data_IF_797189138668
#
_entry.id   IF_797189138668
#
_cell.length_a   1.000
_cell.length_b   1.000
_cell.length_c   1.000
_cell.angle_alpha   90.00
_cell.angle_beta   90.00
_cell.angle_gamma   90.00
#
_symmetry.space_group_name_H-M   'P 1'
#
loop_
_entity.id
_entity.type
_entity.pdbx_description
1 polymer ?
#
# COMPACT_ATOMS: atom_id res chain seq x y z
N UNK A 1 25.88 45.21 27.26
CA UNK A 1 24.07 44.69 27.28
C UNK A 1 23.91 43.59 26.77
N UNK A 2 23.93 41.97 27.14
CA UNK A 2 23.08 40.71 26.38
C UNK A 2 21.98 40.80 25.95
N UNK A 3 21.52 41.16 25.08
CA UNK A 3 20.30 40.83 24.49
C UNK A 3 20.13 39.27 24.05
N UNK A 4 19.30 38.82 25.29
CA UNK A 4 19.08 37.59 25.26
C UNK A 4 17.41 37.52 24.57
N UNK A 5 17.76 36.99 23.63
CA UNK A 5 16.55 35.87 22.70
C UNK A 5 15.93 35.65 23.59
N UNK A 6 14.83 35.32 23.95
CA UNK A 6 13.90 35.12 24.83
C UNK A 6 13.32 33.97 23.99
N UNK A 7 13.23 33.10 23.80
CA UNK A 7 12.54 31.94 22.73
C UNK A 7 11.45 31.15 24.05
N UNK A 8 9.99 31.75 23.97
CA UNK A 8 9.24 31.38 24.46
C UNK A 8 8.87 30.09 23.84
N UNK A 9 9.16 28.82 24.24
CA UNK A 9 8.87 27.80 24.23
C UNK A 9 7.02 27.31 24.49
N UNK A 10 6.56 27.72 23.29
CA UNK A 10 5.11 27.43 22.82
C UNK A 10 4.77 26.29 23.44
N UNK A 11 3.86 25.66 24.11
CA UNK A 11 3.65 24.13 24.39
C UNK A 11 2.54 23.70 23.51
N UNK A 12 2.45 22.96 23.08
CA UNK A 12 1.33 22.51 21.80
C UNK A 12 0.69 21.32 22.63
N UNK A 13 -1.01 21.69 23.00
CA UNK A 13 -1.88 20.83 23.26
C UNK A 13 -2.17 19.41 22.00
N UNK A 14 -1.84 18.03 22.14
CA UNK A 14 -2.34 17.31 21.06
C UNK A 14 -3.67 16.90 20.75
N UNK A 15 -3.96 16.16 19.83
CA UNK A 15 -5.15 15.83 19.48
C UNK A 15 -5.12 14.51 19.89
N UNK A 16 -6.12 13.26 20.46
CA UNK A 16 -6.41 11.60 20.21
C UNK A 16 -5.17 10.98 19.60
N UNK A 17 -5.03 10.14 19.32
CA UNK A 17 -3.67 9.42 18.51
C UNK A 17 -4.92 8.95 18.39
N UNK A 18 -4.93 8.89 17.07
CA UNK A 18 -5.61 7.79 16.11
C UNK A 18 -5.13 6.60 15.82
N UNK A 19 -4.11 6.81 15.56
CA UNK A 19 -3.30 5.60 15.36
C UNK A 19 -1.61 5.91 15.37
N UNK A 20 -0.88 4.49 15.37
CA UNK A 20 0.50 4.77 14.80
C UNK A 20 0.91 3.78 13.93
N UNK A 21 1.46 4.27 12.76
CA UNK A 21 1.99 4.23 11.48
C UNK A 21 3.33 3.38 11.25
N UNK A 22 3.82 3.05 10.14
CA UNK A 22 5.09 2.98 10.09
C UNK A 22 6.56 4.00 10.22
N UNK A 23 6.09 5.36 10.23
CA UNK A 23 6.68 6.50 10.15
C UNK A 23 6.27 7.60 11.30
N UNK A 24 4.99 7.48 11.82
CA UNK A 24 4.46 8.77 12.30
C UNK A 24 3.25 8.16 13.24
N UNK A 25 2.63 9.16 14.13
CA UNK A 25 1.67 9.06 14.83
C UNK A 25 0.64 9.88 14.42
N UNK A 26 -0.71 9.65 14.31
CA UNK A 26 -1.71 10.36 13.47
C UNK A 26 -2.94 10.74 14.96
N UNK A 27 -3.06 12.31 15.05
CA UNK A 27 -3.34 12.58 16.18
C UNK A 27 -4.75 14.04 15.64
N UNK A 28 -6.13 13.02 15.98
CA UNK A 28 -6.82 13.73 15.75
C UNK A 28 -8.14 14.73 16.90
N UNK A 29 -8.63 16.23 16.50
CA UNK A 29 -7.99 16.75 15.72
C UNK A 29 -6.97 17.39 15.58
N UNK A 30 -6.74 18.09 14.23
CA UNK A 30 -5.38 18.40 13.44
C UNK A 30 -4.80 18.99 14.86
N UNK A 31 -3.42 19.44 14.74
CA UNK A 31 -2.74 20.12 15.36
C UNK A 31 -2.54 21.26 14.25
N UNK A 32 -2.65 22.62 14.94
CA UNK A 32 -1.42 24.08 14.43
C UNK A 32 -0.11 24.09 14.55
N UNK A 33 0.68 24.45 13.70
CA UNK A 33 2.10 24.63 13.74
C UNK A 33 2.23 25.74 15.12
N UNK A 34 1.49 26.10 15.02
CA UNK A 34 1.84 26.88 17.00
C UNK A 34 1.31 25.97 17.79
N UNK A 35 1.02 24.91 17.50
CA UNK A 35 0.24 23.64 19.04
C UNK A 35 -0.70 23.88 19.63
N UNK A 36 -1.89 24.98 18.65
CA UNK A 36 -3.28 25.06 18.98
C UNK A 36 -3.85 24.25 18.12
N UNK A 37 -5.04 23.41 19.28
CA UNK A 37 -5.82 22.49 18.70
C UNK A 37 -6.66 23.22 17.32
N UNK A 38 -6.55 22.49 16.30
CA UNK A 38 -7.47 22.98 14.85
C UNK A 38 -8.51 21.81 14.27
N UNK A 39 -8.89 22.31 13.53
CA UNK A 39 -10.25 21.87 13.16
C UNK A 39 -10.35 20.45 13.47
N UNK A 40 -10.85 19.57 13.12
CA UNK A 40 -11.54 17.85 13.20
C UNK A 40 -11.53 17.46 12.17
N UNK A 41 -11.97 18.33 10.89
CA UNK A 41 -12.44 17.99 9.63
C UNK A 41 -10.15 17.34 8.62
N UNK A 42 -9.46 17.82 9.83
CA UNK A 42 -8.24 17.14 9.35
C UNK A 42 -7.32 16.04 10.46
N UNK A 43 -6.33 15.64 10.49
CA UNK A 43 -5.29 15.59 11.24
C UNK A 43 -3.51 15.61 10.87
N UNK A 44 -3.41 15.26 12.21
CA UNK A 44 -1.81 15.66 12.01
C UNK A 44 -0.93 14.35 11.90
N UNK A 45 -0.24 14.21 11.10
CA UNK A 45 0.68 12.96 10.84
C UNK A 45 2.12 14.13 11.73
N UNK A 46 2.39 12.96 12.55
CA UNK A 46 3.65 13.57 13.07
C UNK A 46 4.93 12.19 13.03
N UNK A 47 5.59 12.61 12.17
CA UNK A 47 6.80 11.58 11.69
C UNK A 47 8.74 12.41 11.51
N UNK A 48 9.25 11.68 11.59
CA UNK A 48 10.50 12.33 11.35
C UNK A 48 10.79 12.62 10.09
N UNK A 49 11.45 14.06 10.24
CA UNK A 49 11.79 14.59 8.79
C UNK A 49 13.56 13.50 8.10
N UNK A 50 12.74 13.16 7.08
CA UNK A 50 13.85 12.10 6.34
C UNK A 50 12.76 12.13 5.01
N UNK A 51 13.80 11.08 4.08
CA UNK A 51 13.27 11.50 2.58
C UNK A 51 12.20 10.97 1.98
N UNK A 52 11.73 9.91 2.81
CA UNK A 52 10.25 9.32 2.69
C UNK A 52 8.89 10.79 3.32
N UNK A 53 9.34 11.53 4.24
CA UNK A 53 8.66 12.23 4.50
C UNK A 53 8.30 13.89 3.68
N UNK A 54 10.15 13.92 2.84
CA UNK A 54 9.53 14.89 1.90
C UNK A 54 9.19 14.03 0.72
N UNK A 55 9.72 13.26 0.26
CA UNK A 55 8.37 12.26 -1.12
C UNK A 55 7.38 12.60 -0.33
N UNK A 56 6.65 12.12 0.89
CA UNK A 56 5.26 12.38 1.17
C UNK A 56 4.70 13.86 0.79
N UNK A 57 5.22 14.77 0.96
CA UNK A 57 4.93 15.99 0.74
C UNK A 57 4.71 16.75 -0.51
N UNK A 58 5.99 16.01 -1.21
CA UNK A 58 6.31 16.18 -3.17
C UNK A 58 4.69 15.66 -3.67
N UNK A 59 4.94 14.19 -3.41
CA UNK A 59 3.45 13.59 -4.07
C UNK A 59 2.15 14.04 -3.37
N UNK A 60 1.79 14.76 -2.54
CA UNK A 60 0.97 15.66 -2.03
C UNK A 60 0.27 16.49 -3.04
N UNK A 61 1.65 17.63 -2.92
CA UNK A 61 1.36 18.47 -3.60
C UNK A 61 0.81 18.43 -5.08
N UNK A 62 1.08 17.36 -5.89
CA UNK A 62 1.13 16.89 -7.52
C UNK A 62 -0.83 16.46 -7.12
N UNK A 63 -0.88 15.39 -6.66
CA UNK A 63 -2.09 15.13 -6.40
C UNK A 63 -2.93 15.82 -5.96
N UNK A 64 -3.23 16.84 -5.12
CA UNK A 64 -3.82 17.88 -4.88
C UNK A 64 -4.11 18.95 -5.85
N UNK A 65 -3.32 18.86 -6.84
CA UNK A 65 -3.69 19.15 -8.29
C UNK A 65 -5.00 18.51 -8.92
N UNK A 66 -5.20 17.06 -8.71
CA UNK A 66 -5.92 16.20 -9.56
C UNK A 66 -7.41 16.87 -8.99
N UNK A 67 -8.49 17.07 -9.77
CA UNK A 67 -10.11 17.05 -10.14
C UNK A 67 -10.20 15.87 -8.94
N UNK A 68 -11.18 16.51 -8.28
CA UNK A 68 -11.58 15.64 -6.97
C UNK A 68 -10.80 14.30 -6.52
N UNK A 69 -9.38 14.82 -6.22
CA UNK A 69 -8.83 14.19 -5.73
C UNK A 69 -9.26 13.97 -4.63
N UNK A 70 -9.85 14.09 -3.65
CA UNK A 70 -10.75 13.84 -2.62
C UNK A 70 -11.73 12.40 -2.40
N UNK A 71 -11.69 12.11 -3.39
CA UNK A 71 -12.52 11.14 -3.74
C UNK A 71 -11.65 9.64 -4.12
N UNK A 72 -10.89 9.95 -4.01
CA UNK A 72 -9.62 9.11 -3.98
C UNK A 72 -8.08 9.12 -3.50
N UNK A 73 -7.89 10.32 -3.03
CA UNK A 73 -6.46 10.22 -2.23
C UNK A 73 -7.14 11.26 -0.90
N UNK A 74 -6.25 10.80 0.38
CA UNK A 74 -5.66 11.84 1.74
C UNK A 74 -4.39 12.72 1.79
N UNK A 75 -3.60 13.15 0.38
CA UNK A 75 -2.57 13.56 0.40
C UNK A 75 -1.92 14.75 1.61
N UNK A 76 -0.50 15.17 1.63
CA UNK A 76 -0.48 16.23 3.09
C UNK A 76 -0.70 17.86 2.35
N UNK A 77 -1.55 18.20 2.85
CA UNK A 77 -2.24 19.78 2.37
C UNK A 77 -0.77 20.40 2.81
N UNK A 78 -0.47 20.52 4.06
CA UNK A 78 0.50 21.25 4.43
C UNK A 78 1.47 20.48 5.74
N UNK A 79 2.15 21.13 5.80
CA UNK A 79 3.29 20.81 6.75
C UNK A 79 4.47 21.80 7.94
N UNK A 80 4.87 21.72 8.91
CA UNK A 80 5.87 22.24 9.45
C UNK A 80 6.62 21.88 10.08
N UNK A 81 7.85 21.94 10.54
CA UNK A 81 8.72 21.70 11.15
C UNK A 81 8.75 22.10 12.67
N UNK A 82 8.75 20.63 13.43
CA UNK A 82 8.53 21.08 14.71
C UNK A 82 9.37 19.93 15.72
N UNK A 83 9.65 20.34 16.83
CA UNK A 83 10.88 19.96 18.43
C UNK A 83 9.67 19.77 19.02
N UNK A 84 9.79 17.72 19.41
CA UNK A 84 9.27 16.68 20.44
C UNK A 84 9.16 18.23 21.66
N UNK A 85 10.01 18.45 21.66
CA UNK A 85 10.25 19.05 23.62
C UNK A 85 8.98 20.09 23.52
N UNK A 86 7.73 20.80 22.21
CA UNK A 86 7.24 21.65 22.26
C UNK A 86 5.67 20.70 22.49
N UNK A 87 5.76 19.37 22.11
CA UNK A 87 4.46 18.59 22.82
C UNK A 87 4.21 18.40 23.79
N UNK A 88 2.77 18.75 24.42
CA UNK A 88 2.65 18.73 25.99
C UNK A 88 0.67 17.98 25.52
N UNK A 89 1.59 16.31 25.05
CA UNK A 89 0.09 15.81 24.99
C UNK A 89 0.18 14.62 26.01
N UNK A 90 -0.90 14.33 26.83
CA UNK A 90 -1.17 12.83 27.51
C UNK A 90 -0.57 11.46 26.81
N UNK A 91 -0.67 11.46 25.82
CA UNK A 91 -1.18 10.56 24.59
C UNK A 91 0.59 10.60 23.85
N UNK A 92 1.35 11.51 24.43
CA UNK A 92 3.04 11.72 23.41
C UNK A 92 3.08 10.49 23.94
N UNK A 93 3.23 9.85 25.10
CA UNK A 93 3.90 8.82 25.58
C UNK A 93 3.88 6.98 25.07
N UNK A 94 2.49 7.45 24.22
CA UNK A 94 2.11 6.23 23.65
C UNK A 94 2.33 6.15 22.00
N UNK A 95 2.95 7.35 21.60
CA UNK A 95 3.59 7.23 20.19
C UNK A 95 4.46 6.64 20.46
N UNK A 96 5.65 5.52 19.91
CA UNK A 96 6.82 5.24 20.20
C UNK A 96 7.84 5.83 19.40
N UNK A 97 7.50 7.19 18.69
CA UNK A 97 8.71 7.47 18.04
C UNK A 97 9.08 8.40 19.01
N UNK A 98 8.57 8.95 19.92
CA UNK A 98 9.01 9.81 21.62
C UNK A 98 9.78 9.18 21.70
N UNK A 99 9.90 8.08 22.06
CA UNK A 99 10.94 7.17 22.90
C UNK A 99 11.98 6.95 22.44
N UNK A 100 12.35 7.29 21.64
CA UNK A 100 13.86 7.07 21.15
C UNK A 100 14.45 8.55 20.70
N UNK A 101 15.86 9.18 21.39
CA UNK A 101 16.61 10.11 21.97
C UNK A 101 15.90 11.34 20.98
N UNK A 102 16.15 12.93 21.74
CA UNK A 102 15.90 13.78 21.35
C UNK A 102 16.76 14.13 20.21
N UNK A 103 16.79 13.78 19.20
CA UNK A 103 17.91 14.35 18.57
C UNK A 103 17.65 14.14 16.83
N UNK A 104 16.41 14.02 16.50
CA UNK A 104 16.05 14.56 15.27
C UNK A 104 15.14 15.66 14.99
N UNK A 105 14.82 16.28 14.00
CA UNK A 105 13.70 17.11 13.51
C UNK A 105 12.97 16.50 13.43
N UNK A 106 11.56 17.11 13.47
CA UNK A 106 10.51 16.00 13.43
C UNK A 106 9.89 17.30 12.52
N UNK A 107 8.50 16.65 11.66
CA UNK A 107 7.67 17.13 10.44
C UNK A 107 6.08 16.74 11.11
N UNK A 108 5.45 17.78 11.17
CA UNK A 108 4.36 17.63 11.31
C UNK A 108 3.42 17.90 10.26
N UNK A 109 2.45 16.99 9.60
CA UNK A 109 1.90 16.81 8.30
C UNK A 109 0.49 16.80 8.25
N UNK A 110 -0.05 17.90 7.79
CA UNK A 110 -2.01 18.21 7.76
C UNK A 110 -2.80 17.56 6.84
N UNK A 111 -3.32 16.14 6.97
CA UNK A 111 -4.36 15.61 5.87
C UNK A 111 -5.42 15.69 6.66
N UNK A 112 -6.28 15.86 5.27
CA UNK A 112 -7.84 15.42 5.14
C UNK A 112 -8.60 14.72 6.36
N UNK A 113 -9.19 14.41 7.06
CA UNK A 113 -9.71 13.01 7.92
C UNK A 113 -10.83 12.27 7.08
N UNK A 114 -9.95 11.61 7.32
CA UNK A 114 -11.30 9.82 6.66
C UNK A 114 -12.03 9.77 7.50
N UNK A 115 -12.78 10.27 7.50
CA UNK A 115 -14.20 9.29 8.71
C UNK A 115 -13.94 7.98 7.98
N UNK A 116 -13.93 6.92 8.80
CA UNK A 116 -14.04 5.58 7.92
C UNK A 116 -12.83 4.37 9.27
N UNK A 117 -12.44 3.68 8.67
CA UNK A 117 -11.84 2.55 9.53
C UNK A 117 -11.07 1.62 8.15
N UNK A 118 -9.89 1.40 8.33
CA UNK A 118 -8.99 0.52 7.26
C UNK A 118 -10.08 -0.53 6.71
N UNK A 119 -9.53 -0.14 5.18
CA UNK A 119 -10.61 -0.99 3.85
C UNK A 119 -10.80 -2.28 4.20
N UNK A 120 -10.10 -3.37 3.99
CA UNK A 120 -10.31 -4.54 4.73
C UNK A 120 -11.34 -4.89 6.12
N UNK A 121 -11.20 -4.06 7.24
CA UNK A 121 -11.97 -4.08 8.45
C UNK A 121 -13.60 -3.59 7.71
N UNK A 122 -13.39 -2.62 7.11
CA UNK A 122 -14.67 -2.13 6.82
C UNK A 122 -15.56 -3.09 6.11
N UNK A 123 -15.08 -3.61 5.34
CA UNK A 123 -15.72 -4.64 4.67
C UNK A 123 -16.01 -5.80 5.17
N UNK A 124 -15.57 -6.17 6.24
CA UNK A 124 -15.46 -7.48 7.38
C UNK A 124 -16.30 -6.89 8.29
N UNK A 125 -16.49 -5.56 8.80
CA UNK A 125 -17.55 -5.24 9.80
C UNK A 125 -18.62 -5.02 9.70
N UNK A 126 -19.16 -4.34 8.47
CA UNK A 126 -20.39 -3.97 8.34
C UNK A 126 -21.31 -4.24 7.30
N UNK A 127 -20.79 -5.39 6.83
CA UNK A 127 -21.41 -6.66 6.14
C UNK A 127 -22.59 -7.66 6.72
N UNK A 128 -23.74 -6.26 6.10
CA UNK A 128 -25.52 -7.17 5.69
C UNK A 128 -24.97 -7.72 3.72
N UNK A 129 -25.66 -9.15 3.58
CA UNK A 129 -25.36 -9.63 2.34
C UNK A 129 -24.88 -8.87 1.19
N UNK A 130 -25.94 -8.43 1.06
CA UNK A 130 -26.18 -7.37 -0.50
C UNK A 130 -25.07 -6.38 -0.82
N UNK A 131 -24.90 -5.40 0.69
CA UNK A 131 -23.41 -5.04 0.66
C UNK A 131 -22.54 -4.66 1.05
N UNK A 132 -22.04 -6.22 0.74
CA UNK A 132 -20.40 -6.86 0.86
C UNK A 132 -20.61 -6.58 -0.58
N UNK A 133 -21.15 -7.08 -1.44
CA UNK A 133 -20.93 -7.16 -3.01
C UNK A 133 -20.93 -5.74 -3.80
N UNK A 134 -21.71 -5.28 -3.43
CA UNK A 134 -21.75 -3.82 -3.63
C UNK A 134 -20.60 -2.98 -3.45
N UNK A 135 -19.80 -2.60 -2.06
CA UNK A 135 -18.62 -2.46 -1.66
C UNK A 135 -17.71 -3.04 -2.45
N UNK A 136 -17.84 -4.46 -2.91
CA UNK A 136 -16.68 -4.68 -3.52
C UNK A 136 -16.73 -4.40 -4.75
N UNK A 137 -17.34 -4.34 -5.43
CA UNK A 137 -17.35 -4.17 -6.57
C UNK A 137 -17.21 -2.41 -6.63
N UNK A 138 -18.33 -1.81 -6.01
CA UNK A 138 -17.35 -0.42 -6.29
C UNK A 138 -16.53 0.06 -5.93
N UNK A 139 -15.88 -0.73 -4.65
CA UNK A 139 -14.53 -0.21 -4.05
C UNK A 139 -13.28 -0.68 -4.98
N UNK A 140 -13.48 -1.53 -5.95
CA UNK A 140 -12.92 -2.34 -7.02
C UNK A 140 -12.74 -1.21 -8.06
N UNK A 141 -13.72 -0.60 -8.91
CA UNK A 141 -13.58 0.31 -9.83
C UNK A 141 -13.01 1.27 -9.08
N UNK A 142 -13.51 1.88 -7.93
CA UNK A 142 -12.90 2.99 -7.22
C UNK A 142 -11.21 3.25 -7.26
N UNK A 143 -10.78 2.32 -7.25
CA UNK A 143 -9.27 1.57 -6.64
C UNK A 143 -8.62 1.66 -8.37
N UNK A 144 -9.73 1.25 -8.85
CA UNK A 144 -8.63 1.00 -9.88
C UNK A 144 -8.71 2.23 -10.91
N UNK A 145 -9.55 3.34 -10.81
CA UNK A 145 -9.79 4.85 -11.33
C UNK A 145 -8.64 5.64 -10.64
N UNK A 146 -8.79 5.64 -9.33
CA UNK A 146 -7.45 6.34 -8.25
C UNK A 146 -6.13 5.54 -8.50
N UNK A 147 -5.73 4.27 -9.03
CA UNK A 147 -4.58 4.15 -9.53
C UNK A 147 -4.60 4.79 -11.07
N UNK A 148 -5.65 4.51 -12.45
CA UNK A 148 -4.99 4.76 -13.04
C UNK A 148 -5.14 6.87 -12.77
N UNK A 149 -5.29 7.46 -12.11
CA UNK A 149 -5.22 8.73 -11.60
C UNK A 149 -3.41 9.04 -11.43
N UNK A 150 -3.23 8.06 -10.58
CA UNK A 150 -1.86 7.96 -10.14
C UNK A 150 -0.69 7.60 -11.33
N UNK A 151 -1.01 6.49 -12.29
CA UNK A 151 -0.54 6.35 -13.51
C UNK A 151 -0.35 7.78 -14.60
N UNK A 152 -1.49 8.31 -14.55
CA UNK A 152 -1.75 9.38 -15.38
C UNK A 152 -0.89 10.70 -15.25
N UNK A 153 -0.25 10.75 -13.71
CA UNK A 153 0.54 11.61 -12.94
C UNK A 153 2.01 10.97 -12.88
N UNK A 154 1.73 9.73 -13.56
CA UNK A 154 3.80 9.11 -13.48
C UNK A 154 3.89 8.83 -12.18
N UNK A 155 2.86 8.57 -11.34
CA UNK A 155 2.94 7.94 -9.55
C UNK A 155 2.78 6.87 -9.64
N UNK A 156 3.76 5.55 -8.90
CA UNK A 156 3.44 4.66 -8.17
C UNK A 156 3.38 5.03 -6.81
N UNK A 157 2.23 4.07 -6.39
CA UNK A 157 2.27 4.26 -4.65
C UNK A 157 3.45 3.53 -4.21
N UNK A 158 3.31 2.06 -4.88
CA UNK A 158 4.94 1.49 -4.40
C UNK A 158 4.72 0.68 -3.35
N UNK A 159 3.80 0.95 -2.35
CA UNK A 159 2.90 0.26 -1.08
C UNK A 159 1.62 0.30 -0.63
N UNK A 160 0.83 -0.26 -2.13
CA UNK A 160 -0.25 -0.36 -2.14
C UNK A 160 -0.95 -1.59 -1.25
N UNK A 161 -1.55 -1.29 -0.45
CA UNK A 161 -2.16 -2.38 0.65
C UNK A 161 -3.38 -2.03 1.35
N UNK A 162 -3.72 -3.30 1.96
CA UNK A 162 -4.96 -2.89 2.81
C UNK A 162 -4.99 -1.86 4.02
N UNK A 163 -3.87 -1.58 4.53
CA UNK A 163 -3.47 -0.83 5.61
C UNK A 163 -3.60 0.62 5.22
N UNK A 164 -3.45 1.06 4.04
CA UNK A 164 -2.71 1.99 3.25
C UNK A 164 -4.56 2.12 2.04
N UNK A 165 -5.23 1.89 2.48
CA UNK A 165 -6.65 2.15 2.37
C UNK A 165 -7.66 2.42 3.48
N UNK A 166 -8.08 3.49 3.22
CA UNK A 166 -9.31 4.17 4.42
C UNK A 166 -11.17 4.17 3.67
N UNK A 167 -11.74 3.35 4.20
CA UNK A 167 -13.26 3.18 3.58
C UNK A 167 -13.28 4.35 3.78
N UNK A 168 -13.98 5.62 3.79
CA UNK A 168 -14.75 6.51 3.84
C UNK A 168 -16.69 6.39 4.15
N UNK A 169 -16.72 6.06 5.44
CA UNK A 169 -18.14 5.89 5.85
C UNK A 169 -18.98 6.96 5.28
N UNK A 170 -18.67 8.43 5.58
CA UNK A 170 -19.49 9.36 4.76
C UNK A 170 -19.51 9.76 3.58
N UNK A 171 -18.12 9.18 2.57
CA UNK A 171 -18.12 9.06 1.55
C UNK A 171 -18.61 7.85 0.70
N UNK A 172 -18.63 6.62 1.36
CA UNK A 172 -18.67 5.07 1.12
C UNK A 172 -18.00 5.16 0.17
N UNK A 173 -16.72 5.20 -0.04
CA UNK A 173 -15.56 4.72 -1.35
C UNK A 173 -14.46 4.93 -0.46
N UNK A 174 -13.53 3.76 -1.46
CA UNK A 174 -12.13 4.02 -0.94
C UNK A 174 -11.14 4.91 -0.87
N UNK A 175 -10.24 5.50 0.02
CA UNK A 175 -9.41 6.42 -0.21
C UNK A 175 -8.28 5.91 -0.15
N UNK A 176 -6.90 5.58 -0.78
CA UNK A 176 -5.53 5.75 -0.77
C UNK A 176 -4.76 6.45 0.18
N UNK A 177 -3.73 6.29 1.07
CA UNK A 177 -2.95 6.83 2.05
C UNK A 177 -1.62 6.62 1.80
N UNK A 178 -1.13 7.48 2.89
CA UNK A 178 0.41 7.00 3.06
C UNK A 178 1.24 6.97 1.85
N UNK A 179 1.46 8.29 1.01
CA UNK A 179 2.65 8.47 -0.28
C UNK A 179 3.93 8.44 0.17
N UNK A 180 4.34 8.18 1.32
CA UNK A 180 6.04 7.96 2.11
C UNK A 180 6.94 7.16 0.90
N UNK A 181 6.43 6.35 0.64
CA UNK A 181 7.21 5.49 -0.47
C UNK A 181 7.24 5.24 -2.08
N UNK A 182 6.45 6.26 -2.01
CA UNK A 182 5.84 5.98 -3.52
C UNK A 182 7.12 6.78 -4.59
N UNK A 183 7.02 6.50 -6.17
CA UNK A 183 7.68 6.91 -6.97
C UNK A 183 6.92 7.72 -7.86
N UNK A 184 7.90 9.07 -8.17
CA UNK A 184 7.79 9.82 -9.02
C UNK A 184 8.54 9.38 -10.44
N UNK A 185 8.15 8.84 -11.66
CA UNK A 185 7.95 8.06 -12.60
C UNK A 185 8.88 9.62 -13.64
N UNK A 186 8.12 10.99 -13.07
CA UNK A 186 9.49 11.87 -14.28
C UNK A 186 10.45 11.87 -13.79
N UNK A 187 11.14 11.63 -12.64
CA UNK A 187 12.12 12.01 -12.22
C UNK A 187 13.25 10.79 -12.16
N UNK A 188 12.59 9.39 -13.05
CA UNK A 188 13.43 8.44 -12.55
C UNK A 188 14.77 8.31 -13.24
N UNK A 189 15.01 9.20 -14.68
CA UNK A 189 16.20 8.90 -15.09
C UNK A 189 17.15 9.68 -14.45
N UNK A 190 16.72 10.80 -13.32
CA UNK A 190 17.42 11.65 -12.49
C UNK A 190 17.87 11.57 -11.35
N UNK A 191 17.15 10.08 -10.66
CA UNK A 191 17.59 9.25 -9.44
C UNK A 191 18.40 8.21 -9.45
N UNK A 192 19.29 7.89 -9.07
CA UNK A 192 19.45 6.56 -8.49
C UNK A 192 18.81 5.35 -8.39
N UNK A 193 18.40 4.43 -8.97
CA UNK A 193 17.89 3.46 -8.84
C UNK A 193 17.79 2.83 -7.50
N UNK A 194 19.32 2.32 -6.75
CA UNK A 194 19.49 2.37 -5.45
C UNK A 194 18.33 2.71 -4.37
N UNK A 195 18.29 4.53 -4.93
CA UNK A 195 17.71 4.82 -3.68
C UNK A 195 15.95 4.68 -3.93
N UNK A 196 15.47 4.25 -5.19
CA UNK A 196 14.25 3.58 -5.44
C UNK A 196 13.83 2.46 -5.17
N UNK A 197 14.88 1.11 -5.81
CA UNK A 197 14.83 0.15 -5.23
C UNK A 197 16.25 -0.01 -4.25
N UNK A 198 15.52 0.21 -2.91
CA UNK A 198 16.95 0.31 -2.35
C UNK A 198 16.99 -0.79 -0.98
N UNK A 199 16.46 -1.97 -1.50
CA UNK A 199 16.82 -3.22 -0.75
C UNK A 199 16.22 -4.73 -1.60
N UNK A 200 16.42 -5.56 -1.63
CA UNK A 200 16.14 -6.96 -1.78
C UNK A 200 15.44 -7.33 -0.94
N UNK A 201 14.10 -7.16 -1.17
CA UNK A 201 13.19 -7.71 0.31
C UNK A 201 11.83 -8.92 -1.06
N UNK A 202 12.46 -10.07 -1.05
CA UNK A 202 11.78 -11.24 -1.69
C UNK A 202 10.48 -11.49 -0.92
N UNK A 203 10.42 -11.22 0.12
CA UNK A 203 9.22 -11.33 1.21
C UNK A 203 8.11 -10.59 1.32
N UNK A 204 8.55 -8.94 0.48
CA UNK A 204 7.70 -8.03 0.40
C UNK A 204 6.81 -8.07 -0.39
N UNK A 205 5.45 -8.86 0.10
CA UNK A 205 4.50 -9.55 -1.30
C UNK A 205 3.86 -8.49 -2.01
N UNK A 206 3.59 -7.34 -1.84
CA UNK A 206 2.92 -6.24 -2.25
C UNK A 206 4.12 -6.03 -3.50
N UNK A 207 5.10 -6.36 -3.89
CA UNK A 207 5.96 -5.88 -5.03
C UNK A 207 5.88 -7.02 -5.93
N UNK A 208 5.64 -6.83 -7.35
CA UNK A 208 5.54 -7.55 -8.47
C UNK A 208 7.16 -8.47 -8.69
N UNK A 209 7.03 -9.45 -9.21
CA UNK A 209 8.20 -10.24 -9.00
C UNK A 209 9.70 -9.19 -9.95
N UNK A 210 9.52 -8.75 -10.58
CA UNK A 210 9.84 -8.25 -11.37
C UNK A 210 11.05 -6.94 -10.69
N UNK A 211 10.38 -6.07 -9.73
CA UNK A 211 10.55 -5.37 -8.14
C UNK A 211 11.67 -5.75 -7.54
N UNK A 212 11.26 -7.37 -7.18
CA UNK A 212 12.37 -7.88 -6.32
C UNK A 212 13.52 -8.34 -6.92
N UNK A 213 13.13 -8.51 -8.52
CA UNK A 213 14.30 -8.61 -9.25
C UNK A 213 15.19 -7.76 -9.41
N UNK A 214 14.93 -6.66 -9.87
CA UNK A 214 15.52 -5.65 -9.61
C UNK A 214 16.02 -4.90 -8.63
N UNK A 215 15.72 -5.28 -7.02
CA UNK A 215 15.99 -5.56 -5.98
C UNK A 215 17.55 -6.22 -5.62
N UNK A 216 17.27 -7.08 -6.27
CA UNK A 216 18.43 -8.88 -6.19
C UNK A 216 19.77 -7.88 -7.58
N UNK A 217 19.04 -7.19 -8.54
CA UNK A 217 20.50 -6.54 -9.28
C UNK A 217 21.31 -5.98 -8.65
N UNK A 218 20.29 -4.81 -7.87
CA UNK A 218 21.10 -3.40 -7.85
C UNK A 218 21.38 -3.57 -5.69
N UNK A 219 21.36 -4.87 -5.22
CA UNK A 219 21.60 -4.63 -4.04
C UNK A 219 22.64 -6.11 -3.72
N UNK A 220 22.62 -7.24 -4.61
CA UNK A 220 23.11 -8.03 -4.03
C UNK A 220 23.96 -8.66 -5.13
N UNK A 221 23.81 -9.27 -5.95
CA UNK A 221 24.41 -9.48 -7.47
C UNK A 221 23.91 -8.80 -8.84
N UNK A 222 24.80 -8.27 -9.26
CA UNK A 222 24.04 -7.75 -10.89
C UNK A 222 24.20 -8.97 -12.16
N UNK A 223 24.54 -10.04 -11.31
CA UNK A 223 24.78 -10.85 -12.66
C UNK A 223 24.33 -12.34 -11.99
N UNK A 224 22.94 -12.40 -11.60
CA UNK A 224 22.77 -13.51 -10.36
C UNK A 224 22.45 -15.17 -11.21
N UNK A 225 23.21 -15.71 -10.22
CA UNK A 225 23.34 -16.87 -10.69
C UNK A 225 22.65 -17.98 -10.19
N UNK A 226 22.15 -19.20 -10.87
CA UNK A 226 20.95 -19.79 -10.76
C UNK A 226 20.07 -19.94 -9.76
N UNK A 227 20.99 -20.54 -8.87
CA UNK A 227 20.45 -20.34 -7.12
C UNK A 227 20.01 -19.23 -6.61
N UNK A 228 20.71 -18.14 -7.04
CA UNK A 228 19.81 -17.23 -6.61
C UNK A 228 18.17 -17.09 -7.46
N UNK A 229 18.14 -17.42 -8.43
CA UNK A 229 16.94 -17.08 -9.10
C UNK A 229 15.88 -18.17 -8.38
N UNK A 230 16.36 -19.62 -8.28
CA UNK A 230 15.78 -20.34 -7.67
C UNK A 230 15.23 -19.81 -6.35
N UNK A 231 15.70 -19.35 -5.35
CA UNK A 231 15.67 -18.66 -4.23
C UNK A 231 14.99 -17.50 -3.82
N UNK A 232 14.86 -16.94 -5.17
CA UNK A 232 13.90 -15.44 -5.13
C UNK A 232 12.69 -15.83 -6.01
N UNK A 233 12.45 -16.96 -6.86
CA UNK A 233 10.90 -17.50 -7.21
C UNK A 233 10.49 -18.07 -6.06
N UNK A 234 10.98 -18.82 -5.08
CA UNK A 234 10.85 -19.94 -4.35
C UNK A 234 10.33 -18.81 -3.09
N UNK A 235 10.57 -17.86 -2.39
CA UNK A 235 10.66 -16.79 -1.45
C UNK A 235 9.59 -16.14 -1.93
N UNK A 236 9.63 -15.33 -2.87
CA UNK A 236 8.19 -14.61 -3.47
C UNK A 236 7.45 -15.82 -3.46
N UNK A 237 6.83 -16.74 -3.95
CA UNK A 237 5.98 -17.46 -3.56
C UNK A 237 5.25 -17.70 -2.81
N UNK A 238 6.28 -18.19 -1.49
CA UNK A 238 6.08 -18.31 -0.09
C UNK A 238 5.90 -17.81 0.77
N UNK A 239 5.77 -16.34 0.39
CA UNK A 239 5.78 -15.39 0.77
C UNK A 239 4.65 -14.30 0.57
N UNK A 240 4.45 -14.33 -0.85
CA UNK A 240 3.03 -13.86 -1.22
C UNK A 240 1.71 -14.46 -0.76
N UNK A 241 1.40 -13.22 0.00
CA UNK A 241 0.12 -13.35 1.15
C UNK A 241 -0.98 -13.50 0.10
N UNK A 242 -1.43 -12.94 -1.07
CA UNK A 242 -2.30 -13.45 -2.17
C UNK A 242 -2.48 -14.58 -2.88
N UNK A 243 -1.54 -15.70 -2.88
CA UNK A 243 -1.72 -17.15 -3.12
C UNK A 243 -1.16 -17.90 -2.31
N UNK A 244 -0.17 -17.65 -0.90
CA UNK A 244 -0.26 -18.20 -0.56
C UNK A 244 -1.44 -19.17 0.82
N UNK A 245 -1.36 -20.12 0.87
CA UNK A 245 -2.15 -20.81 1.90
C UNK A 245 -4.03 -20.53 1.16
N UNK A 246 -4.08 -19.79 -0.45
CA UNK A 246 -5.34 -19.64 -0.73
C UNK A 246 -5.33 -20.39 -1.94
N UNK A 247 -4.13 -21.58 -2.83
CA UNK A 247 -4.82 -21.95 -3.69
C UNK A 247 -3.78 -23.55 -3.43
N UNK A 248 -4.25 -24.66 -4.02
CA UNK A 248 -3.19 -26.05 -4.21
C UNK A 248 -2.21 -25.84 -4.29
N UNK A 249 -1.16 -27.16 -3.28
CA UNK A 249 0.24 -27.47 -3.53
C UNK A 249 1.03 -26.97 -4.85
N UNK A 250 -0.10 -27.74 -5.83
CA UNK A 250 0.45 -27.99 -6.91
C UNK A 250 0.27 -26.90 -8.16
N UNK A 251 -0.51 -26.07 -7.98
CA UNK A 251 -0.87 -24.18 -8.26
C UNK A 251 0.46 -23.60 -8.11
N UNK A 252 0.82 -24.09 -6.47
CA UNK A 252 1.84 -23.30 -5.96
C UNK A 252 3.55 -23.75 -6.65
N UNK A 253 3.42 -24.93 -6.70
CA UNK A 253 4.58 -25.36 -7.64
C UNK A 253 4.59 -24.70 -9.12
N UNK A 254 3.38 -25.11 -9.78
CA UNK A 254 3.45 -24.39 -11.14
C UNK A 254 3.95 -22.49 -11.42
N UNK A 255 3.41 -22.13 -10.06
CA UNK A 255 3.09 -20.26 -10.34
C UNK A 255 4.85 -20.51 -9.76
N UNK A 256 5.43 -21.15 -8.71
CA UNK A 256 6.85 -21.09 -8.65
C UNK A 256 7.81 -21.33 -9.82
N UNK A 257 7.14 -22.37 -10.80
CA UNK A 257 8.06 -22.68 -11.78
C UNK A 257 8.17 -21.66 -12.84
N UNK A 258 6.68 -21.01 -13.09
CA UNK A 258 6.61 -19.83 -14.10
C UNK A 258 7.72 -18.54 -13.65
N UNK A 259 7.65 -18.49 -12.09
CA UNK A 259 8.35 -17.14 -11.84
C UNK A 259 9.60 -17.62 -11.99
N UNK A 260 10.55 -18.68 -11.98
CA UNK A 260 11.76 -19.18 -12.01
C UNK A 260 11.91 -18.97 -13.77
N UNK A 261 10.91 -19.45 -14.44
CA UNK A 261 10.81 -19.74 -16.19
C UNK A 261 11.87 -18.13 -15.97
N UNK A 262 10.58 -17.06 -15.91
CA UNK A 262 10.64 -15.48 -16.17
C UNK A 262 12.04 -14.55 -15.33
N UNK A 263 11.89 -15.04 -14.83
CA UNK A 263 13.04 -15.04 -14.03
C UNK A 263 14.69 -14.62 -14.54
N UNK A 264 14.76 -16.01 -15.69
CA UNK A 264 15.77 -17.01 -16.39
C UNK A 264 15.36 -15.85 -17.87
N UNK A 265 14.70 -15.74 -18.43
CA UNK A 265 14.29 -15.02 -19.23
C UNK A 265 15.24 -13.41 -19.36
N UNK A 266 14.69 -12.85 -17.93
CA UNK A 266 15.69 -11.88 -17.63
C UNK A 266 17.26 -11.83 -17.61
N UNK A 267 17.49 -12.75 -17.33
CA UNK A 267 18.92 -12.80 -16.75
C UNK A 267 19.43 -13.54 -17.97
N UNK A 268 18.63 -13.63 -19.47
CA UNK A 268 19.74 -13.55 -20.32
C UNK A 268 20.24 -12.17 -21.13
N UNK A 269 19.71 -11.29 -20.36
CA UNK A 269 19.68 -9.67 -21.27
C UNK A 269 20.83 -9.17 -20.83
N UNK A 270 21.18 -8.54 -21.13
CA UNK A 270 22.99 -7.62 -20.70
C UNK A 270 22.11 -6.92 -19.59
N UNK A 271 22.82 -6.56 -18.12
CA UNK A 271 22.55 -5.60 -16.97
C UNK A 271 21.78 -4.36 -17.32
N UNK A 272 22.22 -3.38 -18.04
CA UNK A 272 21.53 -2.37 -18.91
C UNK A 272 19.97 -2.32 -19.45
N UNK A 273 20.28 -3.64 -20.70
CA UNK A 273 18.89 -3.61 -21.22
C UNK A 273 18.01 -4.73 -20.45
N UNK A 274 18.06 -5.59 -19.10
CA UNK A 274 17.36 -5.98 -18.45
C UNK A 274 16.67 -4.90 -17.28
N UNK A 275 17.01 -4.08 -16.88
CA UNK A 275 17.10 -2.64 -16.02
C UNK A 275 15.91 -2.25 -16.63
N UNK A 276 15.98 -1.72 -18.11
CA UNK A 276 15.26 -1.24 -19.28
C UNK A 276 13.85 -1.41 -19.63
N UNK A 277 14.00 -2.71 -19.43
CA UNK A 277 12.49 -3.73 -19.98
C UNK A 277 11.77 -3.98 -19.29
N UNK A 278 12.53 -3.84 -17.51
CA UNK A 278 11.30 -4.29 -16.12
C UNK A 278 10.90 -2.89 -15.69
N UNK A 279 11.65 -1.97 -16.25
CA UNK A 279 10.99 -0.46 -15.78
C UNK A 279 9.70 -0.33 -16.65
N UNK A 280 9.65 -0.93 -17.90
CA UNK A 280 9.02 -0.57 -18.79
C UNK A 280 7.12 -0.53 -18.36
N UNK A 281 6.84 -2.06 -16.99
CA UNK A 281 6.00 -2.45 -16.95
C UNK A 281 5.65 -1.63 -15.62
N UNK A 282 6.15 -0.56 -15.13
CA UNK A 282 5.97 0.17 -13.90
C UNK A 282 4.23 0.78 -13.71
N UNK A 283 3.97 0.96 -14.65
CA UNK A 283 2.18 1.22 -14.42
C UNK A 283 1.63 0.19 -14.46
N UNK A 284 1.65 -1.09 -14.20
CA UNK A 284 0.90 -2.36 -13.47
C UNK A 284 1.33 -2.80 -12.26
N UNK A 285 2.53 -2.05 -11.72
CA UNK A 285 3.19 -2.59 -10.38
C UNK A 285 1.70 -2.45 -9.26
N UNK A 286 1.33 -1.12 -8.81
CA UNK A 286 -0.18 -1.12 -8.66
C UNK A 286 -1.49 -1.75 -8.72
N UNK A 287 -1.39 -1.84 -9.79
CA UNK A 287 -2.85 -3.23 -10.07
C UNK A 287 -2.14 -4.33 -9.68
N UNK A 288 -1.00 -5.16 -9.70
CA UNK A 288 -0.55 -6.08 -9.24
C UNK A 288 -0.74 -5.95 -7.59
N UNK A 289 -0.58 -4.93 -7.05
CA UNK A 289 -0.62 -4.93 -5.33
C UNK A 289 -2.56 -5.01 -5.25
N UNK A 290 -3.09 -3.99 -6.17
CA UNK A 290 -4.51 -3.87 -5.79
C UNK A 290 -5.11 -5.81 -5.75
N UNK A 291 -4.52 -6.42 -6.59
CA UNK A 291 -5.06 -7.68 -7.06
C UNK A 291 -4.76 -8.87 -5.61
N UNK A 292 -3.49 -8.59 -5.27
CA UNK A 292 -3.41 -9.42 -3.91
C UNK A 292 -3.91 -8.71 -2.85
N UNK A 293 -4.18 -7.73 -2.90
CA UNK A 293 -5.05 -7.18 -1.99
C UNK A 293 -6.70 -7.50 -2.03
N UNK A 294 -7.07 -7.76 -3.69
CA UNK A 294 -8.82 -8.62 -3.48
C UNK A 294 -8.54 -10.21 -3.42
N UNK A 295 -7.21 -10.75 -3.80
CA UNK A 295 -7.08 -12.07 -3.49
C UNK A 295 -6.94 -12.66 -2.20
N UNK A 296 -6.39 -11.60 -1.38
CA UNK A 296 -6.33 -11.73 0.38
C UNK A 296 -8.32 -11.87 0.42
N UNK A 297 -8.94 -10.77 0.14
CA UNK A 297 -10.11 -10.54 0.33
C UNK A 297 -11.17 -11.84 -0.10
N UNK A 298 -10.95 -12.27 -1.46
CA UNK A 298 -11.77 -13.71 -1.98
C UNK A 298 -11.83 -14.62 -0.54
N UNK A 299 -9.84 -14.89 -0.62
CA UNK A 299 -10.25 -15.64 0.68
C UNK A 299 -10.66 -16.11 1.97
N UNK A 300 -11.31 -14.79 2.21
CA UNK A 300 -12.20 -14.66 3.76
C UNK A 300 -13.55 -14.47 3.38
N UNK A 301 -14.08 -14.25 2.02
CA UNK A 301 -15.15 -14.60 1.74
C UNK A 301 -15.47 -16.01 1.23
N UNK A 302 -14.59 -17.12 1.21
CA UNK A 302 -14.42 -18.27 0.62
C UNK A 302 -13.62 -19.51 1.64
N UNK A 303 -13.86 -19.26 2.80
CA UNK A 303 -13.67 -20.43 3.94
C UNK A 303 -13.15 -21.52 3.58
N UNK A 304 -14.65 -22.28 3.18
CA UNK A 304 -15.04 -23.56 3.07
C UNK A 304 -15.30 -23.91 1.87
N UNK A 305 -14.53 -22.73 0.59
CA UNK A 305 -14.27 -23.22 -0.54
C UNK A 305 -15.35 -22.84 -1.26
N UNK A 306 -15.84 -21.82 -2.28
CA UNK A 306 -16.85 -21.19 -3.05
C UNK A 306 -16.17 -21.10 -4.71
N UNK A 307 -15.92 -22.73 -4.86
CA UNK A 307 -14.97 -22.86 -6.46
C UNK A 307 -16.06 -22.84 -7.31
N UNK A 308 -17.65 -23.07 -6.43
CA UNK A 308 -18.67 -22.92 -8.21
C UNK A 308 -18.99 -21.42 -8.48
N UNK A 309 -19.08 -20.67 -7.48
CA UNK A 309 -19.15 -19.22 -7.68
C UNK A 309 -18.82 -18.75 -8.79
N UNK A 310 -19.92 -18.33 -10.00
CA UNK A 310 -18.91 -17.47 -10.91
C UNK A 310 -18.47 -16.29 -11.06
N UNK A 311 -18.98 -15.63 -9.94
CA UNK A 311 -18.23 -14.33 -9.76
C UNK A 311 -16.75 -14.18 -9.00
N UNK A 312 -16.63 -15.56 -8.15
CA UNK A 312 -15.52 -15.72 -7.39
C UNK A 312 -14.40 -16.34 -8.36
N UNK A 313 -15.01 -16.87 -9.30
CA UNK A 313 -14.28 -17.78 -10.55
C UNK A 313 -13.73 -16.38 -11.32
N UNK A 314 -14.60 -15.77 -11.58
CA UNK A 314 -13.89 -14.85 -12.83
C UNK A 314 -12.81 -13.74 -11.95
N UNK A 315 -13.73 -13.22 -11.02
CA UNK A 315 -12.90 -12.65 -9.80
C UNK A 315 -10.89 -12.99 -9.57
N UNK A 316 -11.36 -14.22 -9.11
CA UNK A 316 -10.32 -15.31 -9.32
C UNK A 316 -9.11 -15.17 -10.10
N UNK A 317 -9.64 -15.26 -11.52
CA UNK A 317 -9.21 -15.49 -12.77
C UNK A 317 -8.31 -14.02 -12.88
N UNK A 318 -9.13 -13.49 -13.18
CA UNK A 318 -8.85 -11.57 -13.44
C UNK A 318 -7.93 -10.98 -12.75
N UNK A 319 -7.94 -11.66 -11.21
CA UNK A 319 -6.67 -11.22 -10.24
C UNK A 319 -5.40 -12.10 -10.28
N UNK A 320 -5.59 -13.31 -10.70
CA UNK A 320 -4.40 -14.18 -10.95
C UNK A 320 -3.98 -13.34 -12.52
N UNK A 321 -5.03 -13.06 -13.24
CA UNK A 321 -4.13 -12.34 -14.43
C UNK A 321 -3.51 -11.43 -14.33
N UNK A 322 -3.53 -10.49 -13.42
CA UNK A 322 -2.77 -9.22 -12.98
C UNK A 322 -1.75 -9.65 -12.24
N UNK A 323 -1.82 -10.89 -11.43
CA UNK A 323 -0.45 -10.98 -11.12
C UNK A 323 0.69 -12.07 -11.56
N UNK A 324 0.42 -12.32 -13.01
CA UNK A 324 1.10 -13.09 -13.80
C UNK A 324 2.61 -12.71 -13.43
N UNK A 325 3.57 -13.87 -12.89
CA UNK A 325 5.13 -13.37 -13.30
C UNK A 325 5.56 -13.06 -14.15
N UNK A 326 5.64 -13.22 -15.92
CA UNK A 326 5.36 -12.54 -16.52
C UNK A 326 4.50 -10.87 -17.20
N UNK A 327 5.59 -10.04 -17.03
CA UNK A 327 4.57 -8.79 -16.76
C UNK A 327 3.79 -8.47 -18.64
N UNK A 328 4.06 -9.11 -19.24
CA UNK A 328 3.71 -8.43 -20.65
C UNK A 328 2.11 -9.30 -20.75
N UNK A 329 2.52 -10.41 -19.90
CA UNK A 329 0.93 -10.87 -19.32
C UNK A 329 -0.70 -10.17 -18.35
N UNK A 330 0.20 -9.36 -18.20
CA UNK A 330 -0.71 -8.74 -17.22
C UNK A 330 -1.57 -7.73 -17.78
N UNK A 331 -3.25 -7.56 -17.52
CA UNK A 331 -3.96 -6.50 -18.17
C UNK A 331 -3.25 -5.20 -17.58
N UNK A 332 -3.39 -4.06 -18.62
CA UNK A 332 -3.30 -2.66 -18.04
C UNK A 332 -4.45 -2.56 -17.28
N UNK A 333 -4.98 -1.30 -16.75
CA UNK A 333 -5.66 -1.09 -15.79
C UNK A 333 -6.85 -0.62 -16.72
N UNK A 334 -6.70 -0.43 -17.69
CA UNK A 334 -7.86 0.36 -18.70
C UNK A 334 -8.54 -1.59 -19.16
N UNK A 335 -7.79 -2.26 -19.39
CA UNK A 335 -8.33 -4.00 -19.77
C UNK A 335 -8.56 -4.56 -18.38
N UNK A 336 -8.31 -4.21 -17.42
CA UNK A 336 -8.60 -4.92 -16.10
C UNK A 336 -10.47 -4.52 -15.87
N UNK A 337 -10.39 -2.64 -16.05
CA UNK A 337 -11.88 -1.84 -15.59
C UNK A 337 -12.81 -3.02 -16.85
N UNK A 338 -12.28 -2.56 -17.71
CA UNK A 338 -13.12 -3.20 -19.04
C UNK A 338 -13.77 -4.76 -19.39
N UNK A 339 -12.35 -5.32 -18.39
CA UNK A 339 -12.78 -7.09 -18.64
C UNK A 339 -13.71 -7.30 -17.37
N UNK A 340 -13.68 -6.50 -15.93
CA UNK A 340 -14.22 -6.51 -14.68
C UNK A 340 -15.88 -5.86 -15.32
N UNK A 341 -16.27 -4.69 -15.77
CA UNK A 341 -17.09 -4.41 -15.96
C UNK A 341 -18.53 -4.59 -17.10
N UNK A 342 -17.42 -5.60 -18.09
CA UNK A 342 -17.69 -6.36 -18.99
C UNK A 342 -18.32 -7.77 -18.75
N UNK A 343 -17.58 -8.35 -17.18
CA UNK A 343 -18.32 -9.57 -17.04
C UNK A 343 -19.89 -8.87 -15.85
N UNK A 344 -19.51 -8.35 -15.58
CA UNK A 344 -20.85 -7.13 -14.50
C UNK A 344 -22.00 -6.75 -15.68
N UNK A 345 -21.90 -6.50 -17.06
CA UNK A 345 -22.71 -6.24 -17.51
C UNK A 345 -23.46 -7.13 -17.99
N UNK A 346 -22.90 -8.50 -18.46
CA UNK A 346 -23.22 -9.59 -18.97
C UNK A 346 -23.78 -10.73 -18.42
N UNK A 347 -23.71 -10.49 -17.14
CA UNK A 347 -24.13 -11.89 -16.78
C UNK A 347 -25.93 -11.51 -15.97
N UNK A 348 -26.08 -10.20 -16.16
CA UNK A 348 -27.42 -9.49 -15.50
C UNK A 348 -27.23 -10.44 -14.28
N UNK A 349 -26.71 -10.27 -13.42
CA UNK A 349 -25.87 -10.74 -12.09
C UNK A 349 -26.89 -10.20 -11.26
N UNK A 350 -27.76 -11.16 -10.43
CA UNK A 350 -28.74 -10.92 -9.87
C UNK A 350 -27.97 -10.89 -8.51
N UNK A 351 -27.16 -9.95 -7.69
CA UNK A 351 -26.62 -9.74 -6.64
C UNK A 351 -27.27 -10.12 -5.58
N UNK A 352 -28.00 -10.46 -5.41
CA UNK A 352 -29.01 -11.22 -4.20
C UNK A 352 -28.94 -12.73 -4.29
N UNK A 353 -29.03 -13.38 -5.68
CA UNK A 353 -29.21 -14.75 -5.80
C UNK A 353 -27.67 -15.39 -5.87
N UNK A 354 -26.74 -14.56 -6.48
CA UNK A 354 -25.54 -14.77 -6.65
C UNK A 354 -24.51 -14.97 -4.94
N UNK A 355 -25.40 -14.43 -4.56
CA UNK A 355 -24.19 -14.53 -3.23
C UNK A 355 -24.80 -13.85 -1.51
N UNK A 356 -26.34 -15.06 -1.28
CA UNK A 356 -26.64 -15.52 -0.47
C UNK A 356 -25.77 -16.53 0.20
N UNK A 357 -25.25 -17.38 -0.73
CA UNK A 357 -24.28 -18.30 -0.40
C UNK A 357 -23.08 -17.96 0.23
N UNK A 358 -22.43 -16.68 0.12
CA UNK A 358 -21.44 -15.87 -0.18
C UNK A 358 -21.65 -15.11 1.53
N UNK A 359 -23.04 -14.41 1.86
CA UNK A 359 -22.86 -14.07 2.20
C UNK A 359 -23.21 -14.83 4.02
N UNK A 360 -24.09 -16.15 3.65
CA UNK A 360 -24.20 -16.82 4.74
C UNK A 360 -22.79 -17.60 5.42
N UNK A 361 -21.82 -17.91 4.65
CA UNK A 361 -20.48 -18.32 5.08
C UNK A 361 -20.28 -17.22 5.78
N UNK A 362 -19.46 -15.93 5.01
CA UNK A 362 -19.33 -15.21 5.73
C UNK A 362 -19.73 -14.63 7.09
N UNK A 363 -20.95 -14.44 7.37
CA UNK A 363 -21.50 -14.13 8.54
C UNK A 363 -21.06 -15.15 9.69
N UNK A 364 -21.58 -16.33 9.24
CA UNK A 364 -20.69 -17.70 10.05
C UNK A 364 -19.71 -17.23 10.46
N UNK A 365 -18.49 -16.95 9.39
CA UNK A 365 -16.86 -16.90 9.52
C UNK A 365 -16.81 -15.69 10.16
N UNK A 366 -17.40 -14.30 10.38
CA UNK A 366 -17.11 -13.24 10.69
C UNK A 366 -16.34 -13.06 11.79
N UNK A 367 -16.07 -13.45 13.18
CA UNK A 367 -15.57 -12.86 14.22
C UNK A 367 -13.77 -13.62 14.17
N UNK A 368 -13.93 -14.73 13.48
CA UNK A 368 -12.45 -15.43 13.15
C UNK A 368 -11.48 -14.81 11.67
N UNK A 369 -12.73 -14.28 11.07
CA UNK A 369 -11.93 -13.15 9.78
C UNK A 369 -11.45 -11.65 10.52
N UNK A 370 -12.37 -11.02 11.63
CA UNK A 370 -11.92 -10.06 11.94
C UNK A 370 -10.19 -10.49 12.82
N UNK A 371 -10.78 -11.41 13.81
CA UNK A 371 -9.29 -11.69 14.28
C UNK A 371 -8.26 -12.18 13.48
N UNK A 372 -7.86 -12.89 12.39
CA UNK A 372 -7.22 -13.04 11.53
C UNK A 372 -6.83 -11.52 10.80
N UNK A 373 -7.91 -10.65 10.19
CA UNK A 373 -7.32 -9.65 9.70
C UNK A 373 -6.66 -8.79 10.54
N UNK A 374 -6.86 -8.58 12.11
CA UNK A 374 -6.14 -7.69 13.05
C UNK A 374 -4.74 -8.52 13.08
N UNK A 375 -4.17 -9.73 12.77
CA UNK A 375 -2.79 -10.47 12.93
C UNK A 375 -2.26 -9.78 11.74
N UNK A 376 -2.91 -9.91 11.19
CA UNK A 376 -2.38 -9.79 9.25
C UNK A 376 -2.12 -8.07 9.29
N UNK A 377 -3.11 -6.91 9.67
CA UNK A 377 -2.80 -5.94 9.77
C UNK A 377 -1.64 -5.35 10.60
N UNK A 378 -0.92 -6.14 11.33
CA UNK A 378 0.05 -6.16 12.54
C UNK A 378 0.87 -6.82 11.61
N UNK A 379 1.05 -7.54 11.23
CA UNK A 379 2.48 -8.31 9.99
C UNK A 379 2.50 -7.55 8.97
N UNK A 380 1.67 -6.59 8.72
CA UNK A 380 1.84 -5.70 7.40
C UNK A 380 2.19 -4.34 7.74
N UNK A 381 1.92 -4.03 8.70
CA UNK A 381 3.02 -2.81 9.57
C UNK A 381 3.93 -3.39 9.90
N UNK A 382 4.58 -3.96 10.29
CA UNK A 382 6.19 -4.65 10.81
C UNK A 382 6.50 -4.85 9.54
N UNK A 383 6.55 -5.01 8.64
CA UNK A 383 7.16 -5.34 7.10
C UNK A 383 7.46 -4.19 6.53
N UNK A 384 6.31 -2.84 6.29
CA UNK A 384 6.07 -1.99 5.90
C UNK A 384 7.58 -0.62 7.19
N UNK A 385 7.50 -1.00 8.08
CA UNK A 385 8.39 -0.57 9.17
C UNK A 385 9.54 -1.03 8.66
N UNK A 386 10.13 -2.36 8.33
CA UNK A 386 11.23 -2.53 7.70
C UNK A 386 11.59 -2.16 6.43
N UNK A 387 10.48 -1.99 5.32
CA UNK A 387 10.98 -1.48 4.43
C UNK A 387 11.41 -0.26 4.58
N UNK A 388 10.88 0.59 4.92
CA UNK A 388 10.93 1.95 5.72
C UNK A 388 12.62 2.02 6.19
N UNK A 389 12.78 1.26 7.24
CA UNK A 389 14.17 1.21 8.38
C UNK A 389 15.21 1.39 7.16
N UNK A 390 14.95 -0.14 6.14
CA UNK A 390 16.39 0.08 4.81
C UNK A 390 16.30 0.86 4.07
N UNK A 391 15.39 1.85 3.68
CA UNK A 391 15.46 3.09 2.76
C UNK A 391 16.36 3.89 3.51
N UNK A 392 15.72 3.98 4.59
CA UNK A 392 16.50 4.92 5.42
C UNK A 392 18.18 4.62 5.45
N UNK A 393 18.34 3.59 5.93
CA UNK A 393 19.92 3.04 5.99
C UNK A 393 20.63 3.55 4.63
N UNK A 394 20.12 2.69 3.53
CA UNK A 394 20.54 3.01 2.09
C UNK A 394 20.74 4.35 2.04
N UNK A 395 20.13 5.18 1.73
CA UNK A 395 20.43 6.55 1.70
C UNK A 395 21.02 7.20 2.18
N UNK A 396 21.33 7.32 3.83
CA UNK A 396 22.40 7.03 4.58
C UNK A 396 23.86 6.65 4.01
N UNK A 397 24.00 5.57 3.81
CA UNK A 397 25.42 4.73 2.47
C UNK A 397 25.83 5.58 1.64
N UNK A 398 24.66 5.91 0.96
CA UNK A 398 25.11 6.95 -0.29
C UNK A 398 25.71 8.23 -0.67
N UNK A 399 25.37 9.06 0.81
CA UNK A 399 25.45 10.33 1.29
C UNK A 399 26.97 10.59 2.40
N UNK A 400 27.37 9.51 2.40
CA UNK A 400 29.03 9.41 3.07
C UNK A 400 29.72 8.54 1.65
#
# INVERSE_FOLDING_TARGET
MNNYKIFFYISMIGGKLLSEGGFGCVFNPSMNCNGSIDDATFVSKIQRKDNSARNEIEIGKILSNISEYKNHFAPVISHCNIGIGQIKDKDKEKCMLFKKKKTSKYLMMKLDYVEGMEFLQYMVKNANSVQIINNIINSFNNLLRSISLLVNRKIIHYDLKGSNILYSTKKKIPIIIDFGLSINMNNIDSIDLKQVFYTYAPQYYVWPLEVHYLGLLLNVNKEPTSEELKDLAKNYVINNKGINKNFSPTFLKSYEKACLDQLKIYNQMRFNERVKYLMNFWDTWDNYALSIIYLRFLKYLALEGFYENSFIKFMGKLLLQNIHPNPNKRLSLIDTTHTFNGFLYKEQINVESTFEELTDEFIKNKENINKNLKKHNNNDLRDTKTMKLEKRKRIKTIAI
#
